data_IF_344140679889
#
_entry.id   IF_344140679889
#
_cell.length_a   1.000
_cell.length_b   1.000
_cell.length_c   1.000
_cell.angle_alpha   90.00
_cell.angle_beta   90.00
_cell.angle_gamma   90.00
#
_symmetry.space_group_name_H-M   'P 1'
#
loop_
_entity.id
_entity.type
_entity.pdbx_description
1 polymer ?
#
# COMPACT_ATOMS: atom_id res chain seq x y z
N UNK A 1 -6.37 35.30 5.03
CA UNK A 1 -5.79 33.67 5.71
C UNK A 1 -4.93 33.98 5.01
N UNK A 2 -3.40 33.45 5.40
CA UNK A 2 -2.52 33.24 4.48
C UNK A 2 -2.24 31.67 4.20
N UNK A 3 -2.44 31.31 3.01
CA UNK A 3 -2.07 30.14 2.33
C UNK A 3 -0.62 29.34 3.26
N UNK A 4 -0.82 28.00 3.98
CA UNK A 4 -0.08 27.54 4.59
C UNK A 4 0.40 26.24 3.38
N UNK A 5 1.25 26.53 2.14
CA UNK A 5 1.72 25.61 1.68
C UNK A 5 2.94 25.50 2.21
N UNK A 6 3.21 24.43 3.38
CA UNK A 6 4.21 23.54 3.82
C UNK A 6 4.46 23.51 2.30
N UNK A 7 5.86 24.49 1.28
CA UNK A 7 6.29 23.49 0.28
C UNK A 7 7.64 22.53 1.25
N UNK A 8 7.36 21.16 0.97
CA UNK A 8 7.96 20.03 1.64
C UNK A 8 9.82 20.52 1.38
N UNK A 9 10.21 20.86 2.83
CA UNK A 9 11.50 21.50 2.87
C UNK A 9 12.98 20.34 2.20
N UNK A 10 12.76 19.16 2.23
CA UNK A 10 13.67 18.25 1.71
C UNK A 10 12.60 17.59 0.72
N UNK A 11 13.68 17.20 -0.46
CA UNK A 11 13.67 16.44 -1.80
C UNK A 11 12.81 15.19 -1.25
N UNK A 12 14.09 14.75 -0.27
CA UNK A 12 13.38 13.38 0.62
C UNK A 12 11.91 12.75 0.97
N UNK A 13 11.23 13.82 1.08
CA UNK A 13 10.01 13.78 1.79
C UNK A 13 9.18 13.03 0.70
N UNK A 14 9.54 13.63 -0.54
CA UNK A 14 8.87 13.32 -2.04
C UNK A 14 9.30 12.37 -2.26
N UNK A 15 7.84 10.74 -1.68
CA UNK A 15 8.01 9.60 -2.29
C UNK A 15 8.11 9.76 -3.71
N UNK A 16 9.55 9.16 -4.52
CA UNK A 16 9.65 9.36 -5.93
C UNK A 16 8.38 7.99 -6.64
N UNK A 17 7.67 8.84 -7.18
CA UNK A 17 6.28 8.27 -7.91
C UNK A 17 6.77 7.99 -9.18
N UNK A 18 6.81 6.14 -9.30
CA UNK A 18 6.54 5.98 -10.69
C UNK A 18 5.48 6.39 -11.24
N UNK A 19 5.77 6.22 -12.83
CA UNK A 19 5.12 6.73 -13.68
C UNK A 19 3.73 8.03 -13.02
N UNK A 20 3.91 8.87 -12.17
CA UNK A 20 3.46 9.77 -11.28
C UNK A 20 2.22 9.21 -10.29
N UNK A 21 1.88 8.71 -10.42
CA UNK A 21 1.04 7.55 -9.60
C UNK A 21 1.42 6.69 -8.78
N UNK A 22 2.14 5.71 -8.85
CA UNK A 22 2.58 4.43 -8.21
C UNK A 22 4.04 4.95 -7.39
N UNK A 23 3.70 4.61 -6.13
CA UNK A 23 5.05 4.44 -5.36
C UNK A 23 5.43 3.21 -5.37
N UNK A 24 7.13 3.15 -4.49
CA UNK A 24 7.62 2.04 -4.42
C UNK A 24 7.03 0.88 -3.95
N UNK A 25 6.43 1.15 -2.12
CA UNK A 25 5.22 0.68 -1.57
C UNK A 25 4.07 -0.22 -2.41
N UNK A 26 3.45 0.62 -3.15
CA UNK A 26 2.02 0.40 -4.08
C UNK A 26 2.76 -0.40 -4.84
N UNK A 27 3.84 -0.62 -5.58
CA UNK A 27 4.17 -1.84 -6.69
C UNK A 27 4.22 -3.06 -5.34
N UNK A 28 4.97 -2.71 -4.56
CA UNK A 28 5.47 -4.02 -3.51
C UNK A 28 4.38 -4.52 -3.20
N UNK A 29 2.74 -3.41 -3.02
CA UNK A 29 1.89 -4.52 -1.77
C UNK A 29 0.84 -4.94 -3.06
N UNK A 30 1.24 -4.92 -4.65
CA UNK A 30 0.50 -5.52 -5.70
C UNK A 30 1.22 -6.83 -5.77
N UNK A 31 2.68 -6.84 -6.06
CA UNK A 31 3.45 -7.56 -5.95
C UNK A 31 3.45 -8.61 -5.57
N UNK A 32 3.14 -8.65 -3.98
CA UNK A 32 4.00 -9.51 -2.46
C UNK A 32 2.27 -10.61 -2.70
N UNK A 33 1.15 -10.39 -2.91
CA UNK A 33 0.67 -12.10 -3.06
C UNK A 33 0.89 -12.85 -4.10
N UNK A 34 1.63 -11.79 -5.30
CA UNK A 34 1.98 -12.97 -6.48
C UNK A 34 3.17 -13.44 -6.31
N UNK A 35 4.34 -13.02 -5.69
CA UNK A 35 5.61 -13.47 -5.38
C UNK A 35 5.34 -14.54 -4.17
N UNK A 36 4.63 -14.10 -2.98
CA UNK A 36 4.61 -15.45 -2.10
C UNK A 36 3.95 -16.43 -2.47
N UNK A 37 3.07 -16.61 -3.60
CA UNK A 37 1.82 -17.58 -4.18
C UNK A 37 3.19 -17.89 -5.58
N UNK A 38 3.92 -17.78 -5.77
CA UNK A 38 5.23 -18.11 -6.36
C UNK A 38 5.75 -18.75 -6.18
N UNK A 39 6.07 -18.37 -4.99
CA UNK A 39 7.30 -18.94 -3.98
C UNK A 39 6.82 -20.36 -3.14
N UNK A 40 5.42 -20.92 -3.34
CA UNK A 40 4.77 -21.91 -2.63
C UNK A 40 4.21 -22.79 -3.77
N UNK A 41 3.75 -22.57 -5.05
CA UNK A 41 3.53 -22.75 -5.87
C UNK A 41 4.32 -23.71 -7.30
N UNK A 42 3.98 -25.06 -7.93
CA UNK A 42 4.75 -25.06 -9.26
C UNK A 42 4.11 -24.89 -10.01
N UNK A 43 3.69 -23.65 -10.41
CA UNK A 43 2.59 -23.79 -11.54
C UNK A 43 2.47 -21.85 -11.44
N UNK A 44 2.33 -21.42 -13.09
CA UNK A 44 1.77 -20.09 -13.14
C UNK A 44 0.27 -19.30 -12.84
N UNK A 45 -0.11 -20.35 -12.89
CA UNK A 45 -1.46 -19.73 -12.18
C UNK A 45 -1.79 -19.32 -10.89
N UNK A 46 -1.35 -19.49 -9.85
CA UNK A 46 -1.30 -19.28 -8.71
C UNK A 46 -0.62 -17.73 -8.86
N UNK A 47 0.62 -17.34 -8.97
CA UNK A 47 1.23 -15.98 -9.11
C UNK A 47 0.13 -15.36 -9.86
N UNK A 48 -0.35 -15.62 -10.73
CA UNK A 48 -1.58 -14.39 -11.84
C UNK A 48 -2.89 -14.70 -11.10
N UNK A 49 -3.24 -15.53 -10.37
CA UNK A 49 -4.17 -15.29 -9.40
C UNK A 49 -4.00 -14.04 -8.03
N UNK A 50 -2.34 -14.26 -7.91
CA UNK A 50 -2.09 -13.42 -6.70
C UNK A 50 -1.82 -12.54 -7.18
N UNK A 51 -1.53 -11.41 -8.22
CA UNK A 51 -1.32 -10.64 -9.11
C UNK A 51 -2.74 -9.72 -8.99
N UNK A 52 -3.56 -10.80 -9.48
CA UNK A 52 -5.10 -9.79 -9.65
C UNK A 52 -5.88 -9.72 -8.46
N UNK A 53 -5.71 -10.67 -7.21
CA UNK A 53 -6.00 -10.01 -6.06
C UNK A 53 -5.03 -9.30 -5.31
N UNK A 54 -3.82 -8.83 -5.61
CA UNK A 54 -2.80 -7.92 -5.17
C UNK A 54 -3.34 -6.09 -5.88
N UNK A 55 -3.53 -6.85 -6.71
CA UNK A 55 -4.24 -5.14 -7.67
C UNK A 55 -5.44 -5.26 -7.15
N UNK A 56 -6.35 -6.19 -7.06
CA UNK A 56 -8.04 -5.68 -6.30
C UNK A 56 -7.95 -4.98 -5.26
N UNK A 57 -6.86 -5.78 -4.26
CA UNK A 57 -6.88 -5.35 -2.74
C UNK A 57 -6.42 -3.56 -2.82
N UNK A 58 -5.31 -3.12 -3.99
CA UNK A 58 -4.75 -2.30 -3.75
C UNK A 58 -5.52 -0.98 -4.43
N UNK A 59 -6.60 -1.45 -4.96
CA UNK A 59 -7.65 -0.48 -5.94
C UNK A 59 -8.98 -0.20 -5.05
N UNK A 60 -8.98 -1.05 -3.47
CA UNK A 60 -10.08 -0.92 -2.53
C UNK A 60 -9.07 0.09 -1.67
N UNK A 61 -9.66 1.71 -1.95
CA UNK A 61 -8.75 2.78 -1.11
C UNK A 61 -10.15 3.52 -0.47
N UNK A 62 -10.35 2.75 0.30
CA UNK A 62 -11.42 3.73 1.24
C UNK A 62 -11.22 4.91 2.20
N UNK A 63 -11.66 6.27 1.55
CA UNK A 63 -10.52 7.29 2.13
C UNK A 63 -9.48 7.91 2.06
N UNK A 64 -9.11 7.46 0.44
CA UNK A 64 -8.15 7.69 -0.19
C UNK A 64 -6.67 7.07 0.79
N UNK A 65 -6.94 5.73 1.57
CA UNK A 65 -6.21 5.45 2.47
C UNK A 65 -5.97 4.16 1.93
N UNK A 66 -4.94 3.37 1.96
CA UNK A 66 -4.59 2.23 2.25
C UNK A 66 -4.71 0.87 3.46
N UNK A 67 -5.45 -0.23 2.66
CA UNK A 67 -6.08 -1.25 3.45
C UNK A 67 -5.12 -1.12 4.84
N UNK A 68 -3.20 -1.35 4.87
CA UNK A 68 -2.42 -1.73 6.03
C UNK A 68 -2.57 -0.67 6.74
N UNK A 69 -2.80 0.97 6.46
CA UNK A 69 -2.87 1.84 7.27
C UNK A 69 -4.35 1.90 8.22
N UNK A 70 -5.00 1.42 7.50
CA UNK A 70 -6.62 1.13 8.16
C UNK A 70 -6.53 -0.14 9.34
N UNK A 71 -5.87 -1.02 8.93
CA UNK A 71 -5.32 -2.22 9.88
C UNK A 71 -4.50 -1.66 10.68
N UNK A 72 -3.24 -0.87 10.86
CA UNK A 72 -2.43 -0.08 11.49
C UNK A 72 -3.07 0.73 12.71
N UNK A 73 -3.87 1.65 12.11
CA UNK A 73 -4.90 2.67 12.47
C UNK A 73 -5.91 1.73 13.47
N UNK A 74 -6.28 0.68 13.17
CA UNK A 74 -7.37 -0.15 13.78
C UNK A 74 -7.18 -1.08 15.05
N UNK A 75 -5.72 -1.67 14.95
CA UNK A 75 -5.20 -2.27 16.05
C UNK A 75 -4.11 -1.62 16.76
N UNK A 76 -4.00 -0.20 16.51
CA UNK A 76 -3.85 0.83 17.13
C UNK A 76 -4.87 1.46 18.85
N UNK A 77 -5.83 1.67 17.63
CA UNK A 77 -6.88 1.89 18.39
C UNK A 77 -7.20 1.19 19.36
N UNK A 78 -7.87 -0.14 19.37
CA UNK A 78 -7.76 -1.15 19.89
C UNK A 78 -7.15 -1.50 21.08
N UNK A 79 -5.67 -1.30 21.11
CA UNK A 79 -4.70 -1.42 21.78
C UNK A 79 -4.85 -0.35 22.87
N UNK A 80 -4.51 1.12 22.12
CA UNK A 80 -5.14 2.42 23.08
C UNK A 80 -6.32 2.31 24.27
N UNK A 81 -7.57 1.60 23.51
CA UNK A 81 -8.77 1.83 23.91
C UNK A 81 -8.69 1.08 25.01
N UNK A 82 -7.90 -0.31 25.26
CA UNK A 82 -7.04 -1.42 25.92
C UNK A 82 -6.63 -1.16 27.56
N UNK A 83 -6.11 -0.03 27.35
CA UNK A 83 -4.56 0.27 28.14
C UNK A 83 -4.98 1.75 29.40
#
# INVERSE_FOLDING_TARGET
MRPRIQFPGKVEDVQLQFFGRFTWKDILRITAPSLLLYAFSDGLLPPVIGLLIGFAVYSIRPYDRTVDQLIYHFIRFTVEEKL
#
